data_IF_409481298260
#
_entry.id   IF_409481298260
#
_cell.length_a   1.000
_cell.length_b   1.000
_cell.length_c   1.000
_cell.angle_alpha   90.00
_cell.angle_beta   90.00
_cell.angle_gamma   90.00
#
_symmetry.space_group_name_H-M   'P 1'
#
loop_
_entity.id
_entity.type
_entity.pdbx_description
1 polymer ?
#
# COMPACT_ATOMS: atom_id res chain seq x y z
N UNK A 1 -65.48 28.08 -18.97
CA UNK A 1 -64.61 27.51 -19.56
C UNK A 1 -63.25 27.82 -18.44
N UNK A 2 -63.35 26.41 -17.60
CA UNK A 2 -62.01 25.87 -16.43
C UNK A 2 -60.95 26.42 -17.10
N UNK A 3 -60.40 27.14 -16.34
CA UNK A 3 -59.13 27.45 -16.42
C UNK A 3 -58.04 26.82 -15.27
N UNK A 4 -57.77 25.93 -15.33
CA UNK A 4 -56.84 24.79 -14.57
C UNK A 4 -55.20 26.01 -14.02
N UNK A 5 -55.42 26.29 -12.74
CA UNK A 5 -54.02 26.77 -12.26
C UNK A 5 -53.17 25.98 -12.18
N UNK A 6 -51.78 25.38 -12.90
CA UNK A 6 -50.87 24.78 -12.81
C UNK A 6 -49.76 24.96 -11.29
N UNK A 7 -50.16 23.97 -10.50
CA UNK A 7 -49.23 24.60 -9.34
C UNK A 7 -47.76 24.07 -9.14
N UNK A 8 -46.41 24.76 -9.39
CA UNK A 8 -45.77 25.26 -8.93
C UNK A 8 -44.97 24.41 -8.15
N UNK A 9 -44.15 23.16 -8.25
CA UNK A 9 -44.08 22.42 -7.59
C UNK A 9 -42.56 23.21 -6.67
N UNK A 10 -41.87 23.50 -6.10
CA UNK A 10 -40.90 23.96 -5.05
C UNK A 10 -39.51 23.26 -5.06
N UNK A 11 -38.79 22.94 -6.17
CA UNK A 11 -37.91 22.27 -5.73
C UNK A 11 -36.96 22.60 -4.57
N UNK A 12 -36.40 21.54 -4.16
CA UNK A 12 -35.36 21.63 -2.79
C UNK A 12 -34.20 22.35 -3.09
N UNK A 13 -33.66 22.84 -2.38
CA UNK A 13 -32.49 23.47 -2.39
C UNK A 13 -30.78 22.86 -3.15
N UNK A 14 -30.60 23.25 -4.19
CA UNK A 14 -29.53 22.30 -4.46
C UNK A 14 -28.40 22.87 -3.63
N UNK A 15 -27.62 21.75 -2.65
CA UNK A 15 -26.79 21.60 -2.17
C UNK A 15 -25.91 23.02 -2.74
N UNK A 16 -25.20 23.80 -1.91
CA UNK A 16 -24.00 24.99 -2.12
C UNK A 16 -22.47 23.84 -2.13
N UNK A 17 -22.20 23.96 -3.32
CA UNK A 17 -20.73 23.21 -3.87
C UNK A 17 -19.94 24.38 -2.85
N UNK A 18 -19.65 24.08 -2.35
CA UNK A 18 -18.16 25.30 -1.91
C UNK A 18 -17.07 24.65 -3.10
N UNK A 19 -16.93 25.82 -3.56
CA UNK A 19 -15.87 25.79 -4.92
C UNK A 19 -14.97 26.32 -4.31
N UNK A 20 -13.86 25.87 -3.49
CA UNK A 20 -13.16 26.67 -2.57
C UNK A 20 -11.32 26.30 -3.00
N UNK A 21 -11.00 24.87 -2.81
CA UNK A 21 -9.82 24.51 -2.05
C UNK A 21 -8.94 24.04 -3.10
N UNK A 22 -9.45 23.72 -4.66
CA UNK A 22 -8.42 23.00 -5.39
C UNK A 22 -7.40 24.17 -6.46
N UNK A 23 -8.40 25.39 -6.49
CA UNK A 23 -7.74 26.28 -6.86
C UNK A 23 -6.30 26.77 -6.56
N UNK A 24 -5.80 26.42 -5.04
CA UNK A 24 -4.78 27.30 -4.73
C UNK A 24 -3.61 26.27 -4.65
N UNK A 25 -3.60 25.35 -4.97
CA UNK A 25 -1.80 24.43 -5.53
C UNK A 25 -1.81 24.02 -6.72
N UNK A 26 -1.95 25.27 -7.70
CA UNK A 26 -1.95 25.22 -9.20
C UNK A 26 -1.47 26.10 -9.40
N UNK A 27 -1.35 27.66 -8.03
CA UNK A 27 -0.73 28.87 -8.51
C UNK A 27 1.00 29.18 -8.95
N UNK A 28 1.57 27.62 -8.56
CA UNK A 28 2.63 27.40 -9.17
C UNK A 28 3.09 26.91 -10.12
N UNK A 29 2.32 26.22 -11.28
CA UNK A 29 2.42 25.55 -12.25
C UNK A 29 2.03 26.26 -13.46
N UNK A 30 3.13 26.61 -14.51
CA UNK A 30 3.21 26.91 -15.33
C UNK A 30 2.06 26.77 -16.74
N UNK A 31 1.37 25.53 -16.09
CA UNK A 31 1.22 24.35 -17.75
C UNK A 31 -0.11 24.72 -17.17
N UNK A 32 -1.12 24.57 -18.73
CA UNK A 32 -2.81 24.58 -18.57
C UNK A 32 -3.30 23.19 -18.12
N UNK A 33 -4.47 23.38 -17.61
CA UNK A 33 -5.22 22.19 -16.88
C UNK A 33 -5.01 20.91 -17.67
N UNK A 34 -5.30 19.95 -17.59
CA UNK A 34 -5.25 18.40 -18.69
C UNK A 34 -6.44 18.73 -18.91
N UNK A 35 -6.40 18.17 -20.00
CA UNK A 35 -8.21 17.99 -21.08
C UNK A 35 -8.83 17.06 -20.38
N UNK A 36 -8.88 15.92 -19.03
CA UNK A 36 -9.57 15.41 -18.79
C UNK A 36 -9.94 16.08 -17.11
N UNK A 37 -9.55 17.44 -16.97
CA UNK A 37 -9.59 18.05 -15.59
C UNK A 37 -11.29 18.39 -15.37
N UNK A 38 -11.99 17.27 -14.44
CA UNK A 38 -13.26 17.44 -14.17
C UNK A 38 -13.57 18.59 -12.74
N UNK A 39 -13.62 19.63 -12.85
CA UNK A 39 -14.48 20.96 -11.85
C UNK A 39 -14.81 19.86 -10.69
N UNK A 40 -15.45 18.57 -10.74
CA UNK A 40 -16.46 18.32 -10.19
C UNK A 40 -15.71 17.57 -9.08
N UNK A 41 -15.65 17.32 -7.61
CA UNK A 41 -14.73 16.58 -6.81
C UNK A 41 -15.44 15.26 -6.69
N UNK A 42 -15.44 14.27 -7.87
CA UNK A 42 -16.32 12.77 -7.60
C UNK A 42 -16.06 12.30 -6.05
N UNK A 43 -17.20 12.15 -5.70
CA UNK A 43 -16.75 11.19 -4.21
C UNK A 43 -16.18 9.97 -3.94
N UNK A 44 -15.44 9.54 -3.06
CA UNK A 44 -14.53 8.44 -2.86
C UNK A 44 -15.00 7.19 -3.07
N UNK A 45 -16.35 6.94 -2.85
CA UNK A 45 -17.59 6.33 -3.65
C UNK A 45 -17.72 6.19 -5.15
N UNK A 46 -17.99 6.96 -5.82
CA UNK A 46 -17.73 7.03 -7.52
C UNK A 46 -15.92 6.34 -7.43
N UNK A 47 -15.09 6.95 -6.52
CA UNK A 47 -13.71 6.47 -7.62
C UNK A 47 -13.51 5.08 -7.00
N UNK A 48 -13.92 4.38 -5.82
CA UNK A 48 -13.78 3.05 -5.18
C UNK A 48 -14.24 2.22 -5.96
N UNK A 49 -15.68 2.69 -6.58
CA UNK A 49 -16.68 1.99 -7.81
C UNK A 49 -15.84 1.85 -8.78
N UNK A 50 -15.58 2.85 -9.50
CA UNK A 50 -14.57 3.22 -10.43
C UNK A 50 -13.56 2.38 -10.70
N UNK A 51 -12.50 1.95 -9.56
CA UNK A 51 -11.31 1.28 -9.40
C UNK A 51 -11.92 -0.47 -9.43
N UNK A 52 -12.68 -0.70 -8.67
CA UNK A 52 -13.56 -1.75 -8.71
C UNK A 52 -13.89 -2.30 -9.94
N UNK A 53 -14.34 -1.30 -10.59
CA UNK A 53 -14.87 -1.79 -11.97
C UNK A 53 -13.57 -2.00 -13.15
N UNK A 54 -12.47 -1.21 -12.85
CA UNK A 54 -11.54 -1.65 -13.55
C UNK A 54 -10.82 -2.77 -13.13
N UNK A 55 -10.51 -3.65 -11.71
CA UNK A 55 -10.44 -4.82 -11.79
C UNK A 55 -10.84 -6.14 -12.48
N UNK A 56 -11.99 -5.76 -13.46
CA UNK A 56 -12.32 -6.75 -13.74
C UNK A 56 -12.44 -6.66 -14.87
N UNK A 57 -11.02 -5.53 -16.03
CA UNK A 57 -10.90 -5.29 -17.59
C UNK A 57 -9.74 -5.35 -17.64
N UNK A 58 -9.06 -6.75 -17.18
CA UNK A 58 -7.72 -6.73 -17.63
C UNK A 58 -6.57 -5.77 -18.94
N UNK A 59 -7.68 -6.01 -20.14
CA UNK A 59 -7.38 -5.28 -21.39
C UNK A 59 -6.94 -3.82 -20.62
N UNK A 60 -7.37 -3.51 -20.18
CA UNK A 60 -7.25 -1.68 -19.98
C UNK A 60 -6.39 -1.34 -19.06
N UNK A 61 -5.36 -2.53 -18.15
CA UNK A 61 -4.45 -2.42 -17.41
C UNK A 61 -3.30 -2.43 -18.01
N UNK A 62 -2.17 -1.47 -17.36
CA UNK A 62 -1.19 -1.40 -17.66
C UNK A 62 0.13 -2.16 -17.07
N UNK A 63 0.36 -3.37 -17.43
CA UNK A 63 1.19 -4.42 -16.81
C UNK A 63 2.36 -4.05 -16.74
N UNK A 64 2.96 -3.61 -17.85
CA UNK A 64 4.23 -3.48 -18.09
C UNK A 64 5.04 -2.45 -17.12
N UNK A 65 3.78 -0.97 -17.30
CA UNK A 65 4.42 0.22 -16.60
C UNK A 65 4.19 -1.01 -14.75
N UNK A 66 3.36 -1.70 -14.21
CA UNK A 66 3.34 -2.11 -13.11
C UNK A 66 4.59 -2.79 -12.83
N UNK A 67 5.04 -4.10 -13.70
CA UNK A 67 6.15 -4.89 -13.23
C UNK A 67 7.49 -4.29 -12.87
N UNK A 68 7.89 -2.86 -13.93
CA UNK A 68 8.46 -2.04 -13.80
C UNK A 68 8.83 -1.38 -12.32
N UNK A 69 7.38 -0.72 -12.15
CA UNK A 69 7.09 -0.18 -10.61
C UNK A 69 7.63 -1.52 -9.60
N UNK A 70 7.17 -2.63 -9.71
CA UNK A 70 7.74 -3.70 -8.64
C UNK A 70 9.20 -4.03 -8.99
N UNK A 71 9.77 -3.91 -10.01
CA UNK A 71 11.24 -4.25 -9.86
C UNK A 71 12.01 -2.73 -9.85
N UNK A 72 11.97 -1.67 -9.74
CA UNK A 72 12.45 -0.79 -9.21
C UNK A 72 12.21 -0.41 -7.86
N UNK A 73 11.50 -1.13 -6.92
CA UNK A 73 10.94 -1.05 -5.08
C UNK A 73 11.82 -1.81 -5.25
N UNK A 74 12.77 -2.47 -5.66
CA UNK A 74 14.02 -3.18 -4.90
C UNK A 74 15.56 -2.85 -5.56
N UNK A 75 15.54 -2.29 -6.89
CA UNK A 75 16.87 -1.85 -7.35
C UNK A 75 16.89 -0.22 -6.83
N UNK A 76 15.63 0.75 -7.18
CA UNK A 76 15.73 1.88 -7.03
C UNK A 76 14.29 2.86 -6.63
N UNK A 77 13.83 2.67 -5.54
CA UNK A 77 12.42 3.08 -4.87
C UNK A 77 12.36 4.32 -5.34
N UNK A 78 13.29 5.56 -5.16
CA UNK A 78 13.70 6.91 -5.53
C UNK A 78 12.64 7.09 -7.45
N UNK A 79 13.10 5.65 -7.91
CA UNK A 79 12.14 6.12 -9.41
C UNK A 79 10.67 5.96 -8.92
N UNK A 80 10.52 4.87 -8.39
CA UNK A 80 9.37 5.03 -8.91
C UNK A 80 8.29 6.22 -8.07
N UNK A 81 8.84 6.91 -7.00
CA UNK A 81 8.12 7.99 -6.66
C UNK A 81 8.42 9.30 -6.82
N UNK A 82 9.38 8.74 -7.72
CA UNK A 82 9.66 10.20 -9.09
C UNK A 82 8.51 9.99 -9.91
N UNK A 83 7.89 8.66 -10.37
CA UNK A 83 6.26 8.54 -11.24
C UNK A 83 5.22 8.70 -10.42
N UNK A 84 5.15 8.78 -8.97
CA UNK A 84 4.27 9.54 -8.38
C UNK A 84 4.23 11.08 -8.23
N UNK A 85 5.20 11.75 -8.23
CA UNK A 85 4.95 13.34 -8.64
C UNK A 85 4.69 13.38 -10.08
N UNK A 86 5.19 12.61 -10.71
CA UNK A 86 5.18 13.69 -12.42
C UNK A 86 3.34 13.18 -12.17
N UNK A 87 2.41 12.14 -12.05
CA UNK A 87 1.42 12.12 -12.00
C UNK A 87 0.23 13.08 -11.62
N UNK A 88 0.86 13.28 -10.34
CA UNK A 88 0.13 14.64 -9.62
C UNK A 88 0.79 15.96 -10.56
N UNK A 89 1.37 16.05 -11.16
CA UNK A 89 1.46 17.15 -12.04
C UNK A 89 0.33 17.14 -13.33
N UNK A 90 0.63 15.60 -13.79
CA UNK A 90 -0.43 15.63 -14.89
C UNK A 90 -2.16 15.17 -15.07
N UNK A 91 -2.37 14.44 -13.87
CA UNK A 91 -3.47 14.34 -13.60
C UNK A 91 -4.07 14.77 -11.54
N UNK A 92 -2.82 15.62 -11.22
CA UNK A 92 -3.62 16.58 -9.89
C UNK A 92 -3.76 15.40 -8.53
N UNK A 93 -3.73 14.21 -8.95
CA UNK A 93 -3.90 13.14 -8.27
C UNK A 93 -2.49 12.47 -7.72
N UNK A 94 -2.80 12.21 -6.85
CA UNK A 94 -1.08 10.74 -6.01
C UNK A 94 -1.33 9.46 -6.38
N UNK A 95 -2.58 8.86 -5.70
CA UNK A 95 -3.50 7.57 -5.82
C UNK A 95 -3.47 6.71 -7.25
N UNK A 96 -3.10 5.82 -7.33
CA UNK A 96 -3.11 5.18 -8.44
C UNK A 96 -4.64 4.49 -9.15
N UNK A 97 -4.72 4.62 -10.43
CA UNK A 97 -6.13 4.76 -11.27
C UNK A 97 -6.05 3.66 -11.73
N UNK A 98 -5.42 2.83 -11.94
CA UNK A 98 -4.95 1.12 -12.70
C UNK A 98 -4.68 0.49 -11.68
N UNK A 99 -5.35 -0.70 -11.59
CA UNK A 99 -5.16 -1.49 -10.70
C UNK A 99 -3.95 -2.56 -10.80
N UNK A 100 -3.28 -2.36 -11.98
CA UNK A 100 -2.35 -3.56 -12.43
C UNK A 100 -1.49 -3.83 -11.63
N UNK A 101 -0.86 -2.88 -10.69
CA UNK A 101 0.49 -2.78 -9.58
C UNK A 101 -1.05 -4.15 -8.93
N UNK A 102 -1.79 -3.88 -8.15
CA UNK A 102 -2.49 -4.51 -7.16
C UNK A 102 -2.88 -6.22 -8.00
N UNK A 103 -3.32 -6.57 -8.81
CA UNK A 103 -3.50 -7.70 -9.64
C UNK A 103 -2.12 -8.42 -9.89
N UNK A 104 -0.81 -7.81 -10.23
CA UNK A 104 0.35 -8.55 -9.82
C UNK A 104 0.80 -8.68 -8.81
N UNK A 105 0.28 -8.27 -7.93
CA UNK A 105 0.85 -8.16 -6.51
C UNK A 105 0.26 -9.43 -5.84
N UNK A 106 -1.04 -9.60 -5.92
CA UNK A 106 -1.97 -10.50 -5.77
C UNK A 106 -1.54 -11.97 -6.25
N UNK A 107 -1.21 -11.68 -7.59
CA UNK A 107 -0.79 -12.91 -8.33
C UNK A 107 0.61 -13.36 -7.47
N UNK A 108 1.52 -12.29 -7.73
CA UNK A 108 2.42 -12.65 -6.52
C UNK A 108 2.74 -13.18 -4.62
N UNK A 109 1.52 -13.04 -4.31
CA UNK A 109 0.93 -13.48 -2.75
C UNK A 109 0.47 -15.10 -3.31
N UNK A 110 -0.51 -15.26 -4.44
CA UNK A 110 -0.93 -16.65 -4.22
C UNK A 110 0.65 -17.52 -4.71
N UNK A 111 1.32 -17.19 -5.71
CA UNK A 111 2.76 -18.01 -5.95
C UNK A 111 3.38 -18.39 -5.19
N UNK A 112 3.50 -16.81 -4.03
CA UNK A 112 4.85 -17.45 -3.32
C UNK A 112 3.80 -18.25 -2.04
N UNK A 113 2.51 -17.63 -1.96
CA UNK A 113 1.88 -19.01 -0.64
C UNK A 113 1.75 -20.51 -1.07
N UNK A 114 1.40 -20.51 -2.31
CA UNK A 114 1.57 -21.76 -2.56
C UNK A 114 3.13 -22.63 -2.83
N UNK A 115 4.03 -21.78 -2.87
CA UNK A 115 5.45 -22.25 -2.74
C UNK A 115 5.64 -22.63 -0.98
N UNK A 116 5.03 -21.48 0.02
CA UNK A 116 4.95 -21.55 1.54
C UNK A 116 4.82 -22.84 1.84
N UNK A 117 3.33 -23.59 1.15
CA UNK A 117 2.35 -23.81 1.83
C UNK A 117 2.90 -25.30 1.33
N UNK A 118 3.59 -25.95 0.27
CA UNK A 118 4.46 -27.02 -0.05
C UNK A 118 5.51 -27.29 0.62
N UNK A 119 6.22 -26.12 1.38
CA UNK A 119 7.61 -26.40 2.41
C UNK A 119 7.09 -26.97 3.54
N UNK A 120 5.72 -26.28 3.66
CA UNK A 120 5.00 -26.65 5.34
C UNK A 120 4.19 -28.18 5.14
N UNK A 121 4.04 -28.75 3.52
CA UNK A 121 3.39 -29.67 3.72
C UNK A 121 1.78 -29.88 4.25
N UNK A 122 1.33 -28.65 3.74
CA UNK A 122 -0.12 -28.19 4.12
C UNK A 122 -1.21 -29.26 3.17
N UNK A 123 -1.87 -29.89 3.32
CA UNK A 123 -3.12 -29.97 2.55
C UNK A 123 -3.54 -29.38 1.54
N UNK A 124 -4.62 -29.53 0.86
CA UNK A 124 -5.20 -28.88 -0.26
C UNK A 124 -5.92 -28.12 0.19
N UNK A 125 -7.07 -27.92 0.80
CA UNK A 125 -7.65 -27.36 2.07
C UNK A 125 -7.18 -26.45 2.63
N UNK A 126 -6.39 -26.96 3.51
CA UNK A 126 -5.16 -25.92 4.25
C UNK A 126 -4.73 -25.04 3.59
N UNK A 127 -3.89 -25.27 1.90
CA UNK A 127 -3.54 -24.33 1.32
C UNK A 127 -4.36 -23.32 0.64
N UNK A 128 -5.12 -23.92 0.57
CA UNK A 128 -6.34 -22.53 -0.47
C UNK A 128 -6.38 -21.91 0.94
N UNK A 129 -6.54 -22.21 2.06
CA UNK A 129 -7.51 -20.87 3.54
C UNK A 129 -6.14 -20.44 3.83
N UNK A 130 -4.71 -20.90 3.65
CA UNK A 130 -3.55 -20.33 3.38
C UNK A 130 -3.31 -19.38 2.57
N UNK A 131 -3.83 -19.70 1.57
CA UNK A 131 -4.01 -18.33 0.10
C UNK A 131 -5.08 -17.07 0.51
N UNK A 132 -6.28 -17.48 0.89
CA UNK A 132 -6.92 -16.43 1.36
C UNK A 132 -6.80 -15.73 2.44
N UNK A 133 -6.00 -16.20 3.57
CA UNK A 133 -6.04 -15.69 4.80
C UNK A 133 -4.80 -14.52 4.32
N UNK A 134 -3.61 -15.15 3.49
CA UNK A 134 -1.86 -13.84 3.53
C UNK A 134 -2.66 -13.13 2.55
N UNK A 135 -3.81 -13.27 1.32
CA UNK A 135 -4.34 -12.26 0.33
C UNK A 135 -4.91 -11.02 1.37
N UNK A 136 -6.24 -11.85 2.05
CA UNK A 136 -7.48 -10.57 2.54
C UNK A 136 -6.70 -10.42 4.03
N UNK A 137 -6.56 -10.94 4.82
CA UNK A 137 -6.00 -10.19 6.14
C UNK A 137 -4.62 -10.26 6.03
N UNK A 138 -3.45 -10.79 5.81
CA UNK A 138 -2.37 -9.84 5.73
C UNK A 138 -1.86 -8.91 4.65
N UNK A 139 -2.50 -8.75 3.58
CA UNK A 139 -2.13 -7.44 2.83
C UNK A 139 -3.44 -6.83 3.19
N UNK A 140 -4.70 -7.07 2.30
CA UNK A 140 -6.12 -6.15 2.30
C UNK A 140 -6.28 -5.41 3.62
N UNK A 141 -6.59 -6.51 4.77
CA UNK A 141 -7.16 -6.28 5.87
C UNK A 141 -5.91 -5.07 6.76
N UNK A 142 -4.83 -5.53 6.76
CA UNK A 142 -3.56 -5.18 7.38
C UNK A 142 -3.25 -3.86 6.78
N UNK A 143 -3.02 -3.85 5.05
CA UNK A 143 -3.38 -2.60 4.92
C UNK A 143 -4.24 -1.25 4.86
N UNK A 144 -5.37 -1.94 4.75
CA UNK A 144 -6.74 -0.84 5.53
C UNK A 144 -6.19 -0.17 6.72
N UNK A 145 -5.85 -1.04 7.61
CA UNK A 145 -5.62 -0.51 8.78
C UNK A 145 -4.37 0.87 9.10
N UNK A 146 -3.09 0.05 8.32
CA UNK A 146 -2.18 0.85 8.15
C UNK A 146 -2.13 2.00 7.34
N UNK A 147 -2.90 2.29 6.28
CA UNK A 147 -3.07 3.16 5.64
C UNK A 147 -3.63 4.28 6.03
N UNK A 148 -4.96 3.51 6.82
CA UNK A 148 -6.01 4.71 7.76
C UNK A 148 -5.19 5.35 8.80
N UNK A 149 -4.00 4.61 9.70
CA UNK A 149 -3.56 4.96 10.72
C UNK A 149 -2.32 5.83 10.00
N UNK A 150 -1.67 5.71 8.95
CA UNK A 150 -0.73 6.82 8.45
C UNK A 150 -1.35 8.11 7.76
N UNK A 151 -2.40 7.74 7.21
CA UNK A 151 -3.30 9.18 6.70
C UNK A 151 -3.87 9.59 8.02
N UNK A 152 -4.79 9.50 8.75
CA UNK A 152 -4.70 9.96 10.25
C UNK A 152 -3.61 10.90 10.49
N UNK A 153 -2.37 10.34 10.78
CA UNK A 153 -1.12 10.92 11.48
C UNK A 153 -0.37 12.09 10.43
N UNK A 154 -0.30 11.52 9.13
CA UNK A 154 0.41 12.60 8.31
C UNK A 154 -0.45 13.81 8.16
N UNK A 155 -2.16 13.86 7.72
CA UNK A 155 -2.73 14.87 7.65
C UNK A 155 -3.05 15.22 9.21
N UNK A 156 -3.03 15.33 10.30
CA UNK A 156 -2.87 15.65 11.47
C UNK A 156 -1.91 16.84 11.95
N UNK A 157 -0.37 15.69 12.06
CA UNK A 157 0.73 16.40 12.32
C UNK A 157 1.80 16.79 11.47
N UNK A 158 1.58 16.05 10.28
CA UNK A 158 2.88 16.11 9.28
C UNK A 158 2.51 17.15 7.56
N UNK A 159 1.39 17.80 8.14
CA UNK A 159 0.94 19.02 7.35
C UNK A 159 1.75 20.40 7.71
N UNK A 160 2.25 21.17 6.35
CA UNK A 160 3.20 22.50 6.48
C UNK A 160 1.68 22.90 7.51
N UNK A 161 0.74 23.55 6.26
CA UNK A 161 -0.66 24.22 6.27
C UNK A 161 -1.42 23.64 6.27
N UNK A 162 -2.91 24.01 7.09
CA UNK A 162 -4.21 23.58 7.29
C UNK A 162 -4.72 24.35 5.91
N UNK A 163 -4.30 24.68 4.97
CA UNK A 163 -4.94 25.23 3.60
C UNK A 163 -4.25 24.18 2.53
N UNK A 164 -3.30 23.47 2.93
CA UNK A 164 -2.81 22.75 1.97
C UNK A 164 -3.67 21.42 1.68
N UNK A 165 -4.20 20.84 0.25
CA UNK A 165 -4.95 19.46 0.31
C UNK A 165 -4.38 18.50 1.01
N UNK A 166 -5.62 17.78 1.42
CA UNK A 166 -5.14 16.48 2.65
C UNK A 166 -4.47 15.61 1.62
N UNK A 167 -3.84 14.57 2.39
CA UNK A 167 -3.39 13.65 1.59
C UNK A 167 -4.75 12.38 1.38
N UNK A 168 -4.48 11.82 0.22
CA UNK A 168 -5.23 10.89 -0.12
C UNK A 168 -5.15 9.28 0.01
N UNK A 169 -6.63 9.11 0.92
CA UNK A 169 -6.33 7.59 1.71
C UNK A 169 -5.93 6.61 0.60
N UNK A 170 -6.06 6.58 -0.58
CA UNK A 170 -5.74 6.05 -1.66
C UNK A 170 -4.43 6.10 -1.62
N UNK A 171 -4.00 7.27 -1.83
CA UNK A 171 -2.39 7.14 -1.72
C UNK A 171 -1.71 6.51 -0.60
N UNK A 172 -2.54 6.89 0.86
CA UNK A 172 -1.38 6.20 1.93
C UNK A 172 -1.80 4.34 1.31
N UNK A 173 -2.56 3.94 0.97
CA UNK A 173 -3.09 2.66 0.47
C UNK A 173 -1.66 2.31 -0.70
N UNK A 174 -1.64 2.52 -1.68
CA UNK A 174 -0.53 2.94 -2.24
C UNK A 174 0.27 2.93 -1.60
N UNK A 175 1.00 3.72 -0.63
CA UNK A 175 2.52 3.64 -0.38
C UNK A 175 2.69 2.15 0.67
N UNK A 176 1.43 1.61 1.36
CA UNK A 176 1.57 0.40 2.50
C UNK A 176 1.83 -0.86 1.18
N UNK A 177 0.86 -0.93 -0.46
CA UNK A 177 1.24 -1.63 -0.98
C UNK A 177 2.27 -1.85 -1.80
N UNK A 178 2.85 -0.70 -1.85
CA UNK A 178 4.58 -0.64 -2.46
C UNK A 178 5.42 -1.22 -1.30
N UNK A 179 5.30 -0.86 -0.12
CA UNK A 179 6.30 -0.76 1.08
C UNK A 179 6.33 -2.36 1.35
N UNK A 180 5.03 -3.18 1.27
CA UNK A 180 4.62 -4.78 1.49
C UNK A 180 4.96 -5.28 0.27
N UNK A 181 5.57 -5.11 -0.84
CA UNK A 181 5.80 -6.06 -2.02
C UNK A 181 7.52 -6.55 -1.82
N UNK A 182 8.55 -5.47 -1.19
CA UNK A 182 9.78 -5.97 -0.94
C UNK A 182 9.97 -7.02 0.26
N UNK A 183 9.08 -6.79 1.63
CA UNK A 183 9.24 -7.65 2.45
C UNK A 183 8.50 -9.12 2.28
N UNK A 184 7.44 -9.00 1.35
CA UNK A 184 6.93 -10.45 0.67
C UNK A 184 8.03 -11.03 -0.09
N UNK A 185 8.31 -10.72 -1.53
CA UNK A 185 9.83 -10.93 -2.03
C UNK A 185 10.98 -12.04 -0.96
N UNK A 186 11.27 -10.50 -0.26
CA UNK A 186 12.37 -11.47 0.86
C UNK A 186 11.96 -12.37 1.65
N UNK A 187 10.65 -12.71 2.20
CA UNK A 187 10.31 -13.27 3.44
C UNK A 187 9.53 -14.33 2.84
N UNK A 188 8.54 -14.46 1.88
CA UNK A 188 7.58 -15.56 1.35
C UNK A 188 8.30 -16.18 0.21
N UNK A 189 9.30 -15.40 -0.45
CA UNK A 189 10.21 -16.11 -1.56
C UNK A 189 11.39 -16.64 -1.59
N UNK A 190 12.31 -15.33 -1.19
CA UNK A 190 13.82 -15.73 -1.02
C UNK A 190 13.98 -16.50 0.36
N UNK A 191 13.62 -16.58 1.45
CA UNK A 191 13.72 -16.70 2.49
C UNK A 191 13.45 -18.42 2.81
N UNK A 192 12.30 -18.64 1.79
CA UNK A 192 12.33 -19.70 1.96
C UNK A 192 12.61 -21.14 1.56
N UNK A 193 13.84 -20.74 0.35
CA UNK A 193 14.63 -21.61 -0.17
C UNK A 193 15.55 -22.23 1.26
N UNK A 194 15.97 -21.16 2.16
CA UNK A 194 17.04 -21.62 3.13
C UNK A 194 16.39 -22.09 4.21
N UNK A 195 14.90 -22.47 4.56
CA UNK A 195 14.05 -22.75 5.61
C UNK A 195 14.14 -24.21 6.00
N UNK A 196 14.11 -24.86 5.04
CA UNK A 196 14.35 -26.05 5.65
C UNK A 196 15.86 -26.72 6.01
N UNK A 197 16.54 -26.13 5.09
CA UNK A 197 18.28 -26.15 5.38
C UNK A 197 19.02 -25.98 6.47
N UNK A 198 18.58 -24.47 6.94
CA UNK A 198 18.93 -24.11 7.72
C UNK A 198 18.11 -22.73 9.11
N UNK A 199 17.18 -22.39 8.58
CA UNK A 199 16.52 -21.10 9.66
C UNK A 199 15.49 -22.36 10.33
N UNK A 200 15.11 -23.56 9.95
CA UNK A 200 14.37 -24.64 10.97
C UNK A 200 15.33 -24.76 12.00
N UNK A 201 16.57 -25.02 12.07
CA UNK A 201 17.49 -25.78 13.05
C UNK A 201 17.64 -24.95 14.31
N UNK A 202 18.42 -25.81 14.89
CA UNK A 202 18.16 -24.71 16.47
C UNK A 202 19.46 -24.01 16.85
N UNK A 203 20.31 -23.80 15.65
CA UNK A 203 21.28 -23.17 15.60
C UNK A 203 21.72 -21.58 15.63
N UNK A 204 22.83 -21.42 16.72
CA UNK A 204 22.49 -19.65 16.46
C UNK A 204 22.62 -18.84 15.11
N UNK A 205 23.43 -19.85 14.05
CA UNK A 205 23.39 -19.20 12.82
C UNK A 205 22.08 -18.99 12.13
N UNK A 206 21.02 -20.24 12.30
CA UNK A 206 20.18 -20.34 11.85
C UNK A 206 19.00 -19.04 12.22
N UNK A 207 19.16 -19.06 13.99
CA UNK A 207 18.48 -17.56 14.34
C UNK A 207 18.58 -16.75 13.82
N UNK A 208 20.33 -16.18 13.76
CA UNK A 208 20.71 -14.63 13.04
C UNK A 208 20.00 -14.72 11.84
N UNK A 209 20.42 -15.63 11.07
CA UNK A 209 20.26 -15.38 9.62
C UNK A 209 18.40 -15.14 9.20
N UNK A 210 18.01 -16.10 10.06
CA UNK A 210 15.86 -15.98 10.04
C UNK A 210 15.87 -14.53 10.23
N UNK A 211 16.29 -13.75 11.38
CA UNK A 211 16.22 -12.61 11.81
C UNK A 211 16.79 -11.70 11.21
N UNK A 212 17.89 -11.63 10.57
CA UNK A 212 18.13 -10.90 9.57
C UNK A 212 17.17 -10.71 8.58
N UNK A 213 17.05 -11.72 7.68
CA UNK A 213 15.71 -11.52 6.44
C UNK A 213 14.59 -10.58 7.53
N UNK A 214 14.11 -10.49 8.59
CA UNK A 214 13.01 -9.99 9.22
C UNK A 214 13.69 -8.19 9.27
N UNK A 215 14.79 -8.40 9.97
CA UNK A 215 15.46 -7.29 9.67
C UNK A 215 15.44 -6.27 8.84
N UNK A 216 15.56 -7.05 7.57
CA UNK A 216 16.15 -6.20 6.03
C UNK A 216 14.55 -6.30 5.67
N UNK A 217 13.55 -7.07 5.58
CA UNK A 217 12.11 -7.08 5.55
C UNK A 217 11.76 -5.55 6.18
N UNK A 218 11.48 -5.60 6.86
CA UNK A 218 10.97 -4.27 8.46
C UNK A 218 11.58 -3.34 7.92
N UNK A 219 12.60 -3.24 7.61
CA UNK A 219 13.50 -2.08 7.31
C UNK A 219 13.36 -1.48 6.15
N UNK A 220 13.29 -2.45 5.10
CA UNK A 220 12.72 -1.89 3.75
C UNK A 220 11.43 -1.92 3.78
N UNK A 221 10.30 -1.79 4.12
CA UNK A 221 9.12 -1.39 4.51
C UNK A 221 9.30 -0.39 5.10
N UNK A 222 9.77 0.01 6.15
CA UNK A 222 9.81 1.64 6.76
C UNK A 222 10.51 2.51 5.35
N UNK A 223 11.23 1.89 4.93
CA UNK A 223 12.54 2.92 4.04
C UNK A 223 11.18 3.43 2.93
N UNK A 224 10.67 2.31 1.92
CA UNK A 224 9.67 2.29 1.14
C UNK A 224 8.55 3.15 1.54
N UNK A 225 7.88 3.46 2.89
CA UNK A 225 6.77 4.48 3.54
C UNK A 225 7.20 5.65 3.77
N UNK A 226 8.98 6.05 4.21
CA UNK A 226 9.09 6.99 4.01
C UNK A 226 9.55 7.92 3.07
N UNK A 227 9.54 7.07 1.68
CA UNK A 227 10.15 7.66 0.56
C UNK A 227 8.38 7.94 -0.36
N UNK A 228 7.44 7.09 0.12
CA UNK A 228 6.30 7.74 -0.48
C UNK A 228 6.17 9.27 0.14
N UNK A 229 6.15 9.13 1.26
CA UNK A 229 5.86 10.66 2.33
C UNK A 229 6.22 11.34 1.95
N UNK A 230 7.65 11.37 1.81
CA UNK A 230 9.02 12.32 1.27
C UNK A 230 9.03 13.46 -0.29
N UNK A 231 7.95 12.15 -0.84
CA UNK A 231 7.80 12.90 -1.72
C UNK A 231 6.75 14.04 -2.12
N UNK A 232 6.02 14.10 -1.06
CA UNK A 232 4.93 14.93 -1.17
C UNK A 232 5.63 16.33 -0.89
N UNK A 233 5.51 17.33 -1.22
CA UNK A 233 6.04 18.56 -0.67
C UNK A 233 5.69 19.14 0.08
N UNK A 234 4.47 19.20 0.36
CA UNK A 234 3.50 19.80 1.69
C UNK A 234 3.55 19.14 3.06
N UNK A 235 4.17 18.10 3.35
CA UNK A 235 4.66 17.08 4.34
C UNK A 235 6.23 17.76 4.49
N UNK A 236 5.94 18.23 6.17
CA UNK A 236 6.57 18.47 6.98
C UNK A 236 7.93 17.16 7.83
N UNK A 237 8.61 16.79 8.20
CA UNK A 237 9.20 16.13 9.16
C UNK A 237 8.74 14.20 9.19
N UNK A 238 8.87 14.68 7.51
CA UNK A 238 8.84 13.23 7.22
C UNK A 238 9.84 12.27 8.00
N UNK A 239 11.00 12.41 8.30
CA UNK A 239 12.36 11.61 8.64
C UNK A 239 11.62 11.14 9.78
N UNK A 240 11.07 11.40 10.48
CA UNK A 240 10.08 10.84 11.57
C UNK A 240 9.83 9.67 11.64
N UNK A 241 9.76 9.13 10.28
CA UNK A 241 8.81 7.78 10.25
C UNK A 241 10.36 6.62 10.36
N UNK A 242 11.37 7.35 9.82
CA UNK A 242 12.55 6.13 10.15
C UNK A 242 12.98 6.18 11.39
N UNK A 243 12.67 6.98 12.58
CA UNK A 243 12.91 6.40 14.27
C UNK A 243 12.48 5.08 14.37
N UNK A 244 11.40 4.47 13.30
CA UNK A 244 10.91 3.21 13.35
C UNK A 244 12.12 2.00 13.31
N UNK A 245 13.54 2.45 12.24
CA UNK A 245 14.58 1.55 11.82
C UNK A 245 15.59 1.48 13.13
N UNK A 246 15.52 2.05 13.74
CA UNK A 246 16.80 2.35 15.11
C UNK A 246 16.19 0.84 15.79
N UNK A 247 14.30 1.21 16.16
CA UNK A 247 13.31 0.18 17.31
C UNK A 247 13.62 -1.08 16.14
N UNK A 248 13.43 -1.43 15.61
CA UNK A 248 13.55 -2.80 14.64
C UNK A 248 14.93 -3.09 14.76
N UNK A 249 16.09 -2.63 14.68
CA UNK A 249 17.21 -3.28 14.80
C UNK A 249 17.51 -3.51 16.31
N UNK A 250 17.28 -3.15 17.44
CA UNK A 250 16.91 -3.24 18.40
C UNK A 250 16.30 -4.38 19.05
N UNK A 251 15.11 -4.38 18.49
CA UNK A 251 14.44 -5.80 18.52
C UNK A 251 14.88 -6.86 18.17
N UNK A 252 15.60 -6.64 16.63
CA UNK A 252 16.30 -7.68 15.94
C UNK A 252 17.53 -8.38 16.54
N UNK A 253 18.07 -7.00 17.83
CA UNK A 253 19.27 -8.00 19.21
C UNK A 253 18.92 -8.67 19.63
N UNK A 254 17.69 -7.72 20.14
CA UNK A 254 16.85 -8.78 21.72
C UNK A 254 16.19 -9.79 21.20
N UNK A 255 15.60 -10.26 20.07
CA UNK A 255 15.21 -11.41 19.51
C UNK A 255 16.34 -12.29 19.56
N UNK A 256 17.28 -11.89 18.52
CA UNK A 256 18.41 -13.01 18.36
C UNK A 256 19.17 -13.47 19.66
N UNK A 257 19.45 -12.73 20.92
CA UNK A 257 20.01 -12.67 22.17
C UNK A 257 19.17 -13.47 23.05
N UNK A 258 17.94 -13.70 23.26
CA UNK A 258 17.34 -14.31 24.14
C UNK A 258 17.19 -15.57 23.08
N UNK A 259 17.20 -15.53 22.30
CA UNK A 259 17.11 -16.84 21.11
C UNK A 259 15.89 -17.52 20.53
N UNK A 260 15.22 -16.22 20.32
CA UNK A 260 14.08 -16.36 19.58
C UNK A 260 14.26 -16.19 18.22
N UNK A 261 13.78 -17.30 17.40
CA UNK A 261 13.72 -17.41 15.85
C UNK A 261 12.22 -16.64 15.24
N UNK A 262 12.19 -15.23 14.71
CA UNK A 262 10.85 -14.82 14.23
C UNK A 262 10.23 -15.95 13.31
N UNK A 263 11.44 -16.48 12.35
CA UNK A 263 10.83 -16.85 11.31
C UNK A 263 9.85 -18.33 11.89
N UNK A 264 10.31 -19.20 12.75
CA UNK A 264 9.66 -19.90 13.16
C UNK A 264 8.29 -20.19 13.69
N UNK A 265 8.31 -18.82 15.07
CA UNK A 265 6.75 -18.07 15.25
C UNK A 265 5.96 -17.49 14.11
N UNK A 266 6.29 -17.03 13.09
CA UNK A 266 5.52 -17.16 11.90
C UNK A 266 4.79 -18.18 11.62
N UNK A 267 5.73 -19.44 10.93
CA UNK A 267 5.36 -20.25 10.59
C UNK A 267 4.37 -20.95 11.15
N UNK A 268 4.71 -21.08 12.52
CA UNK A 268 3.95 -21.74 13.50
C UNK A 268 2.41 -21.15 13.71
N UNK A 269 2.44 -19.64 13.92
CA UNK A 269 1.22 -18.81 13.56
C UNK A 269 0.55 -19.00 12.63
N UNK A 270 0.91 -19.49 11.39
CA UNK A 270 0.17 -19.82 10.29
C UNK A 270 -0.33 -21.16 10.16
N UNK A 271 0.65 -22.53 10.68
CA UNK A 271 0.46 -23.65 10.73
C UNK A 271 -1.14 -24.05 11.96
N UNK A 272 -0.98 -23.15 13.12
CA UNK A 272 -2.11 -23.15 13.95
C UNK A 272 -3.35 -22.89 13.10
N UNK A 273 -3.24 -21.54 12.40
CA UNK A 273 -4.47 -20.99 11.92
C UNK A 273 -5.01 -21.66 10.83
N UNK A 274 -4.20 -22.63 10.09
CA UNK A 274 -4.65 -23.48 8.49
C UNK A 274 -4.88 -24.76 9.13
N UNK A 275 -4.63 -25.35 10.53
CA UNK A 275 -4.67 -26.97 11.42
C UNK A 275 -5.98 -26.54 11.69
#
# INVERSE_FOLDING_TARGET
MSQYSHVKYTQSPTPSVVSGYSSASRLHSPLPPPANHRRDCLSATTKSYKYLRRLLKFNQMDFEFALWQMLYLFVAPQKVYRNFNYRKQTKSQFARDDPAFLVLLVVCLCVTSLGFAYVLGLSFWQSISFIFYVVFVDCIFVGIIIASFFWAVTNRYLRTNSLEPDIEWGYAFDVHLNAFFPPLMLLHFIQLFFYNWLISQTWFISRFLGNTFWLMGMGYYVYITFLGYNCIPHLKNTRIILIALPIIFLLFLVVTIIGWNATISFVNFYKYRVY
#
